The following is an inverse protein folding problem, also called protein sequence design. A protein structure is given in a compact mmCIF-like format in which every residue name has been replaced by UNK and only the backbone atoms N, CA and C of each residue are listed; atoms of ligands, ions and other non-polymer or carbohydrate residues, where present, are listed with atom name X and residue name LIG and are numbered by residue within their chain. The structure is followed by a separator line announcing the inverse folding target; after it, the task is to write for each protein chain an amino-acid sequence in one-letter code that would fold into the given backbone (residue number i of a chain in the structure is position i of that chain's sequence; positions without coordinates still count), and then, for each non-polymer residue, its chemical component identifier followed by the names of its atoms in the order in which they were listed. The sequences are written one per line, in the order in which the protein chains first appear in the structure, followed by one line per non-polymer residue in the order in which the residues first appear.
data_IF_754259252045
#
_entry.id   IF_754259252045
#
_cell.length_a   1.000
_cell.length_b   1.000
_cell.length_c   1.000
_cell.angle_alpha   90.00
_cell.angle_beta   90.00
_cell.angle_gamma   90.00
#
_symmetry.space_group_name_H-M   'P 1'
#
loop_
_entity.id
_entity.type
_entity.pdbx_description
1 polymer ?
#
# COMPACT_ATOMS: atom_id res chain seq x y z
N UNK A 1 -9.15 -92.61 28.44
CA UNK A 1 -9.50 -91.96 29.76
C UNK A 1 -8.06 -90.97 29.32
N UNK A 2 -8.64 -89.54 29.24
CA UNK A 2 -7.40 -88.34 28.60
C UNK A 2 -6.39 -88.70 29.87
N UNK A 3 -5.65 -88.01 29.30
CA UNK A 3 -5.26 -86.66 29.78
C UNK A 3 -3.80 -86.25 28.88
N UNK A 4 -4.37 -84.78 28.17
CA UNK A 4 -3.26 -84.04 27.02
C UNK A 4 -2.03 -83.43 27.67
N UNK A 5 -1.35 -83.48 26.73
CA UNK A 5 -0.07 -82.16 26.93
C UNK A 5 0.69 -81.99 27.95
N UNK A 6 1.92 -81.73 28.19
CA UNK A 6 2.80 -80.32 26.98
C UNK A 6 3.98 -80.48 27.25
N UNK A 7 4.45 -80.42 26.19
CA UNK A 7 6.43 -79.49 25.87
C UNK A 7 6.54 -78.98 27.10
N UNK A 8 7.53 -78.78 27.53
CA UNK A 8 8.47 -77.51 28.48
C UNK A 8 9.87 -77.77 28.63
N UNK A 9 10.47 -76.63 28.32
CA UNK A 9 11.92 -76.64 28.75
C UNK A 9 12.98 -77.45 27.79
N UNK A 10 14.17 -76.67 27.18
CA UNK A 10 15.33 -76.66 27.61
C UNK A 10 15.75 -75.42 27.36
N UNK A 11 16.19 -74.74 28.27
CA UNK A 11 17.65 -73.63 28.03
C UNK A 11 18.73 -74.20 28.35
N UNK A 12 19.83 -73.46 28.09
CA UNK A 12 21.15 -72.76 28.15
C UNK A 12 22.19 -73.78 28.57
N UNK A 13 22.82 -73.59 28.09
CA UNK A 13 24.35 -72.89 28.62
C UNK A 13 25.45 -73.21 26.74
N UNK A 14 25.96 -71.82 27.02
CA UNK A 14 26.33 -71.06 27.50
C UNK A 14 27.58 -69.52 26.56
N UNK A 15 27.34 -68.76 26.64
CA UNK A 15 28.44 -67.64 26.79
C UNK A 15 28.23 -65.77 26.89
N UNK A 16 28.73 -65.46 28.14
CA UNK A 16 28.46 -64.19 28.10
C UNK A 16 29.38 -62.82 27.76
N UNK A 17 28.40 -62.07 27.19
CA UNK A 17 28.22 -60.40 27.16
C UNK A 17 30.20 -59.81 27.18
N UNK A 18 30.28 -58.59 27.32
CA UNK A 18 29.87 -57.58 26.16
C UNK A 18 31.56 -56.85 26.02
N UNK A 19 31.12 -55.24 25.36
CA UNK A 19 31.03 -54.88 24.13
C UNK A 19 31.79 -53.26 24.14
N UNK A 20 31.54 -52.89 23.09
CA UNK A 20 32.00 -51.17 22.47
C UNK A 20 33.48 -50.81 22.66
N UNK A 21 34.07 -50.75 21.48
CA UNK A 21 34.81 -49.57 21.19
C UNK A 21 35.18 -48.80 19.75
N UNK A 22 34.64 -47.65 19.84
CA UNK A 22 34.48 -46.79 18.33
C UNK A 22 36.16 -45.96 18.93
N UNK A 23 37.17 -46.84 17.59
CA UNK A 23 38.34 -45.76 17.92
C UNK A 23 38.19 -44.30 17.33
N UNK A 24 38.81 -43.54 17.62
CA UNK A 24 38.95 -42.26 16.89
C UNK A 24 40.21 -42.44 16.54
N UNK A 25 40.24 -41.61 15.58
CA UNK A 25 41.68 -41.45 14.49
C UNK A 25 41.80 -39.72 15.31
N UNK A 26 43.37 -39.74 15.91
CA UNK A 26 43.72 -38.17 16.34
C UNK A 26 44.82 -38.03 15.16
N UNK A 27 44.14 -37.37 13.78
CA UNK A 27 45.15 -36.27 13.11
C UNK A 27 45.60 -35.25 13.47
N UNK A 28 46.38 -34.32 13.73
CA UNK A 28 46.97 -33.32 14.26
C UNK A 28 47.55 -32.40 13.10
N UNK A 29 47.21 -31.68 12.27
CA UNK A 29 47.95 -30.71 11.31
C UNK A 29 46.85 -29.25 11.31
N UNK A 30 47.67 -28.18 12.15
CA UNK A 30 47.94 -26.74 11.07
C UNK A 30 47.46 -26.45 10.20
N UNK A 31 46.44 -25.52 10.04
CA UNK A 31 46.92 -24.26 9.74
C UNK A 31 45.41 -23.51 9.24
N UNK A 32 45.20 -22.45 10.36
CA UNK A 32 44.53 -20.70 10.22
C UNK A 32 44.72 -20.00 8.76
N UNK A 33 44.30 -19.95 7.74
CA UNK A 33 44.21 -19.28 6.73
C UNK A 33 42.85 -18.15 6.46
N UNK A 34 41.70 -18.59 6.76
CA UNK A 34 40.12 -18.49 6.02
C UNK A 34 39.58 -17.41 6.70
N UNK A 35 40.02 -17.25 8.22
CA UNK A 35 39.26 -16.73 9.18
C UNK A 35 39.78 -14.91 9.60
N UNK A 36 41.04 -14.97 8.81
CA UNK A 36 41.43 -13.27 8.77
C UNK A 36 40.73 -12.26 7.93
N UNK A 37 40.57 -13.34 7.07
CA UNK A 37 40.27 -12.16 5.32
C UNK A 37 38.80 -11.66 6.13
N UNK A 38 38.02 -12.27 6.08
CA UNK A 38 36.63 -12.13 7.14
C UNK A 38 37.00 -11.24 8.24
N UNK A 39 38.22 -11.26 8.70
CA UNK A 39 37.51 -9.83 9.93
C UNK A 39 38.50 -8.77 9.19
N UNK A 40 38.96 -8.83 8.57
CA UNK A 40 39.96 -7.63 7.97
C UNK A 40 38.76 -7.07 6.97
N UNK A 41 37.74 -7.59 6.65
CA UNK A 41 36.43 -7.20 6.03
C UNK A 41 35.55 -6.37 6.15
N UNK A 42 35.57 -6.68 7.57
CA UNK A 42 34.99 -5.86 8.58
C UNK A 42 34.98 -4.31 9.36
N UNK A 43 36.55 -4.34 9.12
CA UNK A 43 37.23 -2.82 9.29
C UNK A 43 37.49 -1.64 8.14
N UNK A 44 36.71 -1.75 7.10
CA UNK A 44 36.71 -1.39 5.76
C UNK A 44 35.36 -0.76 5.50
N UNK A 45 34.32 -0.32 6.72
CA UNK A 45 33.62 0.38 6.70
C UNK A 45 33.79 1.82 7.11
N UNK A 46 33.49 2.76 6.41
CA UNK A 46 33.94 3.63 6.93
C UNK A 46 32.08 4.08 7.93
N UNK A 47 31.98 4.21 9.04
CA UNK A 47 31.35 4.71 9.72
C UNK A 47 30.87 6.19 9.70
N UNK A 48 29.98 6.46 8.47
CA UNK A 48 29.53 7.92 8.36
C UNK A 48 27.79 7.74 9.51
N UNK A 49 27.85 8.36 10.42
CA UNK A 49 27.08 8.58 11.31
C UNK A 49 27.11 9.88 10.36
N UNK A 50 25.94 10.52 10.27
CA UNK A 50 24.98 11.45 9.81
C UNK A 50 23.71 11.47 9.56
N UNK A 51 23.48 11.86 10.90
CA UNK A 51 21.71 12.57 10.62
C UNK A 51 21.56 13.14 9.68
N UNK A 52 20.70 12.98 9.11
CA UNK A 52 19.48 14.26 8.30
C UNK A 52 18.04 13.96 7.57
N UNK A 53 17.36 14.84 7.88
CA UNK A 53 16.29 15.17 6.94
C UNK A 53 15.01 13.82 7.24
N UNK A 54 13.87 14.46 7.80
CA UNK A 54 12.67 13.57 7.91
C UNK A 54 11.99 13.33 5.89
N UNK A 55 11.63 12.59 5.59
CA UNK A 55 10.63 12.00 4.68
C UNK A 55 9.43 13.43 4.84
N UNK A 56 10.08 14.22 4.17
CA UNK A 56 9.18 15.04 3.81
C UNK A 56 8.64 14.48 2.19
N UNK A 57 7.27 14.42 1.81
CA UNK A 57 6.64 14.06 1.10
C UNK A 57 6.92 15.03 0.34
N UNK A 58 6.70 14.24 -1.45
CA UNK A 58 7.16 15.06 -2.52
C UNK A 58 6.02 16.50 -2.68
N UNK A 59 6.49 17.43 -2.76
CA UNK A 59 5.98 18.97 -2.26
C UNK A 59 4.60 18.64 -3.87
N UNK A 60 3.90 19.03 -4.04
CA UNK A 60 2.60 19.26 -4.05
C UNK A 60 2.77 19.92 -5.87
N UNK A 61 2.08 19.46 -6.84
CA UNK A 61 2.80 20.19 -8.12
C UNK A 61 2.27 21.67 -7.88
N UNK A 62 2.87 22.21 -8.82
CA UNK A 62 2.37 24.06 -8.51
C UNK A 62 1.02 24.06 -9.12
N UNK A 63 0.66 25.22 -8.81
CA UNK A 63 -1.34 25.67 -9.06
C UNK A 63 -1.23 25.89 -10.44
N UNK A 64 -2.67 25.60 -11.08
CA UNK A 64 -2.87 26.20 -12.73
C UNK A 64 -2.89 27.43 -12.70
N UNK A 65 -1.98 27.95 -13.32
CA UNK A 65 -1.60 29.75 -13.90
C UNK A 65 -3.68 30.36 -13.70
N UNK A 66 -3.81 31.56 -13.42
CA UNK A 66 -4.92 32.32 -12.61
C UNK A 66 -5.31 32.53 -14.39
N UNK A 67 -6.60 32.66 -14.56
CA UNK A 67 -7.49 33.45 -15.72
C UNK A 67 -6.85 34.41 -16.09
N UNK A 68 -6.80 35.35 -17.27
CA UNK A 68 -6.47 36.47 -17.82
C UNK A 68 -7.66 37.34 -17.38
N UNK A 69 -6.37 38.71 -17.24
CA UNK A 69 -8.01 39.70 -17.02
C UNK A 69 -8.74 40.17 -17.64
N UNK A 70 -9.92 40.88 -17.59
CA UNK A 70 -11.00 41.18 -18.29
C UNK A 70 -10.35 42.40 -19.35
N UNK A 71 -10.63 43.09 -20.42
CA UNK A 71 -10.33 44.23 -21.14
C UNK A 71 -10.53 45.02 -20.20
N UNK A 72 -9.78 46.19 -20.62
CA UNK A 72 -9.82 47.69 -20.37
C UNK A 72 -11.12 48.53 -20.67
N UNK A 73 -12.03 49.58 -20.10
CA UNK A 73 -13.08 50.14 -20.53
C UNK A 73 -12.73 51.21 -21.62
N UNK A 74 -13.25 51.26 -22.95
CA UNK A 74 -12.90 52.51 -23.79
C UNK A 74 -12.57 54.18 -22.95
N UNK A 75 -11.75 54.68 -23.95
CA UNK A 75 -11.86 55.89 -23.43
C UNK A 75 -12.43 56.81 -23.32
N UNK A 76 -12.87 57.90 -22.94
CA UNK A 76 -13.73 59.30 -22.79
C UNK A 76 -13.74 59.99 -23.98
N UNK A 77 -14.70 60.52 -24.74
CA UNK A 77 -14.40 61.16 -26.01
C UNK A 77 -14.13 62.57 -25.53
N UNK A 78 -13.29 63.06 -26.67
CA UNK A 78 -12.35 64.10 -26.20
C UNK A 78 -13.46 65.41 -26.32
N UNK A 79 -13.33 66.38 -25.99
CA UNK A 79 -13.99 67.86 -26.43
C UNK A 79 -13.97 68.38 -27.66
N UNK A 80 -15.07 69.46 -27.89
CA UNK A 80 -15.49 69.91 -28.79
C UNK A 80 -14.56 70.99 -29.39
N UNK A 81 -13.86 71.33 -30.21
CA UNK A 81 -13.16 72.97 -30.68
C UNK A 81 -14.03 73.73 -30.37
N UNK A 82 -13.85 74.91 -30.14
CA UNK A 82 -13.86 76.49 -29.87
C UNK A 82 -14.16 77.13 -31.23
N UNK A 83 -14.98 78.03 -31.26
CA UNK A 83 -15.33 78.63 -32.02
C UNK A 83 -14.64 80.28 -32.70
N UNK A 84 -13.88 80.26 -34.29
CA UNK A 84 -13.24 80.73 -34.22
C UNK A 84 -13.69 82.38 -34.30
N UNK A 85 -12.52 83.42 -34.22
CA UNK A 85 -13.01 84.76 -34.32
C UNK A 85 -13.85 85.47 -35.16
N UNK A 86 -14.45 86.30 -35.43
CA UNK A 86 -14.48 87.51 -36.82
C UNK A 86 -13.44 88.62 -36.45
N UNK A 87 -13.31 88.53 -37.85
CA UNK A 87 -11.65 89.78 -38.04
C UNK A 87 -12.73 91.23 -38.23
N UNK A 88 -11.92 92.18 -38.02
CA UNK A 88 -12.25 93.50 -38.19
C UNK A 88 -12.39 93.95 -39.61
N UNK A 89 -12.83 95.03 -40.02
CA UNK A 89 -13.23 95.96 -40.63
C UNK A 89 -12.46 97.06 -41.68
N UNK A 90 -11.65 96.90 -42.83
CA UNK A 90 -10.97 97.66 -43.53
C UNK A 90 -11.16 98.49 -44.85
N UNK A 91 -11.25 99.64 -45.24
CA UNK A 91 -11.51 101.02 -46.14
C UNK A 91 -11.83 100.48 -47.21
N UNK A 92 -12.88 101.27 -47.96
CA UNK A 92 -13.01 101.25 -49.06
C UNK A 92 -11.93 101.79 -50.35
N UNK A 93 -10.92 101.82 -51.97
CA UNK A 93 -10.78 102.12 -52.57
C UNK A 93 -11.42 101.53 -53.89
N UNK A 94 -11.51 102.62 -55.16
CA UNK A 94 -12.21 102.67 -56.41
C UNK A 94 -11.59 101.32 -57.08
N UNK A 95 -12.56 101.26 -58.08
CA UNK A 95 -13.02 99.88 -58.60
C UNK A 95 -12.49 99.54 -59.72
N UNK A 96 -11.47 98.17 -59.66
CA UNK A 96 -11.00 97.71 -61.13
C UNK A 96 -11.53 96.46 -61.20
N UNK A 97 -11.70 95.96 -62.49
CA UNK A 97 -12.28 94.93 -63.25
C UNK A 97 -12.69 93.45 -62.23
N UNK A 98 -13.48 92.64 -62.61
CA UNK A 98 -13.69 91.46 -61.78
C UNK A 98 -12.52 90.28 -62.33
N UNK A 99 -11.46 90.10 -61.65
CA UNK A 99 -10.86 88.80 -61.52
C UNK A 99 -12.16 87.57 -61.29
N UNK A 100 -11.47 86.74 -61.47
CA UNK A 100 -11.92 85.31 -61.22
C UNK A 100 -12.00 85.34 -59.99
N UNK A 101 -12.86 84.81 -59.14
CA UNK A 101 -13.20 84.37 -57.47
C UNK A 101 -11.72 83.29 -57.25
N UNK A 102 -10.94 83.88 -56.52
CA UNK A 102 -9.78 83.11 -56.09
C UNK A 102 -10.52 81.73 -55.58
N UNK A 103 -9.90 80.64 -56.06
CA UNK A 103 -10.60 78.97 -55.53
C UNK A 103 -10.11 78.79 -53.95
N UNK A 104 -11.37 78.52 -53.73
CA UNK A 104 -11.37 78.27 -52.09
C UNK A 104 -10.41 77.76 -51.88
N UNK A 105 -9.66 78.27 -50.58
CA UNK A 105 -8.83 77.93 -49.89
C UNK A 105 -8.76 76.12 -49.03
N UNK A 106 -7.98 76.12 -49.38
CA UNK A 106 -8.12 74.45 -48.96
C UNK A 106 -8.44 74.09 -47.26
N UNK A 107 -8.76 73.23 -46.76
CA UNK A 107 -9.84 72.83 -45.89
C UNK A 107 -8.50 72.62 -44.64
N UNK A 108 -8.38 72.83 -43.47
CA UNK A 108 -7.56 73.03 -42.85
C UNK A 108 -7.09 71.62 -42.43
N UNK A 109 -5.97 71.58 -42.02
CA UNK A 109 -5.38 69.97 -42.06
C UNK A 109 -6.01 69.24 -40.60
N UNK A 110 -6.64 67.86 -40.60
CA UNK A 110 -7.35 67.72 -39.42
C UNK A 110 -6.22 67.31 -38.10
N UNK A 111 -6.88 67.65 -37.15
CA UNK A 111 -5.61 67.45 -36.05
C UNK A 111 -5.34 66.47 -35.84
N UNK A 112 -4.07 66.47 -34.80
CA UNK A 112 -3.76 65.48 -34.61
C UNK A 112 -4.57 64.70 -34.15
N UNK A 113 -4.05 62.81 -34.20
CA UNK A 113 -4.78 61.96 -33.12
C UNK A 113 -4.66 62.70 -31.89
N UNK A 114 -5.80 61.95 -30.68
CA UNK A 114 -5.37 62.28 -29.52
C UNK A 114 -4.04 60.97 -29.36
N UNK A 115 -3.31 61.18 -28.19
CA UNK A 115 -2.22 60.21 -27.33
C UNK A 115 -3.25 59.28 -26.81
N UNK A 116 -2.84 57.43 -26.87
CA UNK A 116 -3.94 56.10 -26.51
C UNK A 116 -3.77 56.87 -25.28
N UNK A 117 -4.95 56.38 -24.56
CA UNK A 117 -5.35 56.06 -22.71
C UNK A 117 -3.89 55.32 -22.11
N UNK A 118 -3.54 55.49 -21.12
CA UNK A 118 -2.20 54.48 -20.09
C UNK A 118 -3.67 52.79 -19.87
N UNK A 119 -2.46 52.37 -20.51
CA UNK A 119 -2.94 50.56 -19.93
C UNK A 119 -3.34 50.49 -18.33
N UNK A 120 -4.55 49.57 -18.53
CA UNK A 120 -4.92 49.17 -17.11
C UNK A 120 -4.07 48.82 -16.00
N UNK A 121 -4.38 49.00 -14.84
CA UNK A 121 -3.82 48.44 -13.69
C UNK A 121 -4.04 46.62 -13.87
N UNK A 122 -3.01 46.32 -13.34
CA UNK A 122 -2.82 44.31 -13.04
C UNK A 122 -3.87 44.48 -12.00
N UNK A 123 -5.01 43.52 -12.05
CA UNK A 123 -6.06 42.60 -11.30
C UNK A 123 -5.79 42.49 -10.12
N UNK A 124 -6.22 41.94 -8.75
CA UNK A 124 -5.94 41.45 -7.89
C UNK A 124 -5.33 40.00 -7.72
N UNK A 125 -4.56 39.82 -6.82
CA UNK A 125 -3.78 38.29 -6.77
C UNK A 125 -5.55 37.34 -6.04
N UNK A 126 -5.70 36.16 -7.38
CA UNK A 126 -6.85 35.50 -6.79
C UNK A 126 -6.15 34.67 -5.42
N UNK A 127 -7.39 34.23 -4.41
CA UNK A 127 -7.19 33.31 -3.14
C UNK A 127 -6.87 32.34 -2.91
N UNK A 128 -6.30 32.08 -2.23
CA UNK A 128 -5.13 30.67 -2.16
C UNK A 128 -6.32 29.20 -2.23
N UNK A 129 -5.97 28.34 -3.32
CA UNK A 129 -6.41 27.37 -3.47
C UNK A 129 -7.08 26.53 -2.10
N UNK A 130 -8.08 26.07 -2.14
CA UNK A 130 -8.55 25.27 -1.16
C UNK A 130 -7.38 23.80 -0.46
N UNK A 131 -7.02 23.74 0.26
CA UNK A 131 -6.75 22.34 1.14
C UNK A 131 -7.26 21.06 0.21
N UNK A 132 -6.64 20.77 -0.33
CA UNK A 132 -6.03 18.85 -0.69
C UNK A 132 -7.32 18.16 0.19
N UNK A 133 -7.86 17.15 0.04
CA UNK A 133 -8.66 15.98 0.62
C UNK A 133 -7.64 15.28 0.93
N UNK A 134 -8.12 14.68 2.40
CA UNK A 134 -7.00 13.72 3.34
C UNK A 134 -7.13 12.26 2.38
N UNK A 135 -5.54 11.83 2.18
CA UNK A 135 -5.51 10.76 1.89
C UNK A 135 -5.84 9.47 2.24
N UNK A 136 -7.28 9.22 1.95
CA UNK A 136 -7.86 7.75 2.47
C UNK A 136 -7.19 6.76 1.10
N UNK A 137 -6.23 6.65 -0.04
CA UNK A 137 -5.91 5.57 -1.08
C UNK A 137 -5.47 4.51 -0.22
N UNK A 138 -4.75 4.36 0.57
CA UNK A 138 -4.03 3.04 1.14
C UNK A 138 -5.75 2.22 2.02
N UNK A 139 -6.50 2.31 2.38
CA UNK A 139 -7.46 1.43 2.55
C UNK A 139 -8.11 0.52 1.83
N UNK A 140 -8.15 0.95 0.43
CA UNK A 140 -9.09 0.36 -0.88
C UNK A 140 -8.17 -0.43 -1.26
N UNK A 141 -6.55 -0.72 -1.36
CA UNK A 141 -6.26 -2.24 -1.59
C UNK A 141 -5.84 -2.68 -0.08
N UNK A 142 -5.84 -2.77 0.86
CA UNK A 142 -5.62 -3.42 1.87
C UNK A 142 -6.61 -4.73 2.10
N UNK A 143 -5.74 -5.78 2.51
CA UNK A 143 -6.55 -7.45 3.12
C UNK A 143 -5.99 -7.74 4.05
N UNK A 144 -6.52 -7.51 5.48
CA UNK A 144 -5.79 -8.23 6.57
C UNK A 144 -6.88 -8.40 7.24
N UNK A 145 -6.51 -9.93 8.07
CA UNK A 145 -7.42 -10.35 9.34
C UNK A 145 -6.36 -10.99 10.09
N UNK A 146 -6.97 -10.76 11.28
CA UNK A 146 -6.40 -12.02 11.94
C UNK A 146 -8.04 -12.67 13.14
N UNK A 147 -8.09 -13.69 13.00
CA UNK A 147 -9.03 -14.46 13.82
C UNK A 147 -9.11 -15.49 14.56
N UNK A 148 -9.52 -15.69 15.52
CA UNK A 148 -9.30 -16.66 16.64
C UNK A 148 -10.81 -17.48 17.40
N UNK A 149 -10.23 -18.82 17.25
CA UNK A 149 -11.11 -19.72 17.63
C UNK A 149 -11.51 -19.93 19.54
N UNK A 150 -12.61 -19.43 19.65
CA UNK A 150 -12.76 -19.13 21.36
C UNK A 150 -14.00 -20.05 21.46
N UNK A 151 -13.74 -21.54 21.76
CA UNK A 151 -14.31 -22.45 22.22
C UNK A 151 -13.59 -23.98 22.30
N UNK A 152 -13.99 -24.35 23.67
CA UNK A 152 -12.97 -25.59 23.69
C UNK A 152 -13.25 -27.10 23.18
N UNK A 153 -14.80 -26.76 22.21
CA UNK A 153 -14.77 -28.27 21.68
C UNK A 153 -14.14 -27.98 20.27
N UNK A 154 -13.44 -29.51 20.25
CA UNK A 154 -12.82 -29.93 18.71
C UNK A 154 -13.89 -29.33 17.50
N UNK A 155 -13.25 -28.87 16.43
CA UNK A 155 -13.77 -29.34 15.31
C UNK A 155 -14.48 -30.51 14.96
N UNK A 156 -15.16 -30.43 14.16
CA UNK A 156 -15.74 -31.76 13.32
C UNK A 156 -14.52 -32.76 12.67
N UNK A 157 -14.67 -33.79 12.99
CA UNK A 157 -13.45 -34.65 12.31
C UNK A 157 -13.68 -34.52 10.34
N UNK A 158 -12.48 -33.92 9.77
CA UNK A 158 -12.78 -34.06 8.14
C UNK A 158 -13.72 -32.71 8.30
N UNK A 159 -13.43 -31.77 8.55
CA UNK A 159 -14.50 -30.71 9.01
C UNK A 159 -13.61 -30.07 8.63
N UNK A 160 -14.34 -28.49 8.46
CA UNK A 160 -13.87 -27.11 8.53
C UNK A 160 -13.44 -26.37 9.68
N UNK A 161 -12.97 -25.78 9.56
CA UNK A 161 -12.41 -25.25 11.34
C UNK A 161 -12.65 -23.72 11.10
N UNK A 162 -13.80 -23.43 11.94
CA UNK A 162 -14.47 -22.14 11.92
C UNK A 162 -13.79 -21.31 13.47
N UNK A 163 -13.23 -20.43 13.24
CA UNK A 163 -12.69 -19.17 14.04
C UNK A 163 -13.50 -18.25 13.95
N UNK A 164 -14.32 -18.22 15.34
CA UNK A 164 -15.76 -17.58 15.96
C UNK A 164 -15.73 -15.82 16.13
N UNK A 165 -14.61 -15.56 16.29
CA UNK A 165 -13.60 -14.58 17.10
C UNK A 165 -12.88 -13.65 16.37
N UNK A 166 -13.13 -12.42 16.28
CA UNK A 166 -12.09 -11.27 14.95
C UNK A 166 -11.53 -10.32 16.21
N UNK A 167 -9.87 -10.38 16.21
CA UNK A 167 -9.56 -9.72 17.02
C UNK A 167 -9.17 -8.51 15.75
N UNK A 168 -9.08 -8.76 14.06
CA UNK A 168 -8.94 -7.72 13.28
C UNK A 168 -9.37 -8.46 11.70
N UNK A 169 -9.97 -7.44 11.44
CA UNK A 169 -10.85 -7.97 9.77
C UNK A 169 -11.39 -6.92 9.52
N UNK A 170 -10.70 -5.67 9.47
CA UNK A 170 -11.43 -4.39 8.77
C UNK A 170 -12.24 -4.15 7.44
N UNK A 171 -11.66 -5.34 6.99
CA UNK A 171 -12.45 -5.16 5.27
C UNK A 171 -13.65 -6.20 5.51
N UNK A 172 -13.36 -7.31 6.27
CA UNK A 172 -14.85 -8.12 6.63
C UNK A 172 -14.42 -9.01 4.97
N UNK A 173 -13.11 -9.21 5.05
CA UNK A 173 -12.56 -10.86 4.52
C UNK A 173 -12.48 -11.94 4.60
N UNK A 174 -12.76 -12.34 6.06
CA UNK A 174 -12.94 -13.50 6.61
C UNK A 174 -14.34 -13.30 7.21
N UNK A 175 -15.18 -14.25 6.71
CA UNK A 175 -16.34 -14.50 7.38
C UNK A 175 -16.64 -15.21 8.73
N UNK A 176 -16.85 -14.97 10.05
CA UNK A 176 -16.74 -15.76 11.01
C UNK A 176 -17.72 -16.75 10.83
N UNK A 177 -19.11 -16.44 10.11
CA UNK A 177 -20.27 -17.37 10.20
C UNK A 177 -19.81 -18.70 9.28
N UNK A 178 -19.15 -18.41 7.98
CA UNK A 178 -18.66 -19.49 7.78
C UNK A 178 -17.75 -20.36 7.39
N UNK A 179 -16.63 -19.45 9.08
CA UNK A 179 -15.41 -19.83 8.85
C UNK A 179 -14.24 -19.81 7.35
N UNK A 180 -14.74 -19.06 6.37
CA UNK A 180 -14.05 -18.67 5.25
C UNK A 180 -13.15 -17.26 5.00
N UNK A 181 -12.37 -17.02 4.15
CA UNK A 181 -12.08 -15.73 3.66
C UNK A 181 -12.26 -16.05 2.35
N UNK A 182 -12.50 -15.34 1.83
CA UNK A 182 -13.03 -14.60 0.12
C UNK A 182 -11.92 -13.68 -0.06
N UNK A 183 -11.42 -13.89 -1.23
CA UNK A 183 -10.38 -12.76 -1.73
C UNK A 183 -11.24 -11.88 -2.42
N UNK A 184 -11.33 -10.24 -2.44
CA UNK A 184 -11.54 -9.10 -2.78
C UNK A 184 -10.68 -8.37 -3.83
N UNK A 185 -9.78 -8.53 -3.21
CA UNK A 185 -8.16 -7.83 -3.96
C UNK A 185 -7.18 -8.82 -4.48
N UNK A 186 -7.58 -9.19 -5.65
CA UNK A 186 -6.30 -10.10 -6.55
C UNK A 186 -5.15 -9.55 -6.09
N UNK A 187 -3.95 -10.76 -6.01
CA UNK A 187 -2.43 -10.59 -5.71
C UNK A 187 -1.74 -11.46 -4.78
N UNK A 188 -0.86 -11.34 -4.39
CA UNK A 188 -0.10 -12.65 -3.54
C UNK A 188 -0.26 -12.14 -1.53
N UNK A 189 -0.95 -12.99 -1.01
CA UNK A 189 -1.16 -12.97 -0.12
C UNK A 189 -0.22 -13.79 0.75
N UNK A 190 0.18 -14.08 1.86
CA UNK A 190 0.27 -14.65 2.98
C UNK A 190 -0.38 -15.26 4.22
N UNK A 191 -0.75 -16.39 4.36
CA UNK A 191 -1.81 -16.84 5.56
C UNK A 191 -0.65 -17.75 6.26
N UNK A 192 -1.15 -17.59 7.71
CA UNK A 192 -0.53 -18.27 8.83
C UNK A 192 -1.60 -18.69 9.86
N UNK A 193 -1.29 -19.80 10.46
CA UNK A 193 -1.92 -20.12 12.25
C UNK A 193 -1.01 -20.53 12.93
N UNK A 194 -1.84 -20.67 13.93
CA UNK A 194 -1.07 -21.09 14.84
C UNK A 194 -1.97 -21.61 15.62
N UNK A 195 -2.15 -23.10 15.89
CA UNK A 195 -3.05 -23.99 16.72
C UNK A 195 -3.04 -24.41 18.05
N UNK A 196 -3.60 -23.95 19.07
CA UNK A 196 -2.97 -24.66 20.19
C UNK A 196 -4.00 -26.21 20.07
N UNK A 197 -3.37 -27.01 20.70
CA UNK A 197 -3.59 -28.61 20.91
C UNK A 197 -3.82 -29.31 22.06
N UNK A 198 -4.54 -30.38 22.31
CA UNK A 198 -4.70 -31.28 23.78
C UNK A 198 -5.18 -32.49 22.70
N UNK A 199 -5.14 -32.71 21.80
CA UNK A 199 -4.51 -34.20 21.49
C UNK A 199 -3.98 -34.00 19.70
N UNK A 200 -3.94 -35.30 19.17
CA UNK A 200 -3.52 -35.10 17.46
C UNK A 200 -3.76 -33.91 16.57
N UNK A 201 -3.25 -33.11 16.17
CA UNK A 201 -3.92 -32.36 15.04
C UNK A 201 -3.42 -32.07 13.76
N UNK A 202 -3.89 -32.69 12.62
CA UNK A 202 -3.55 -32.03 11.55
C UNK A 202 -4.37 -31.12 10.95
N UNK A 203 -4.00 -29.97 10.78
CA UNK A 203 -4.26 -28.47 9.97
C UNK A 203 -4.13 -28.50 8.92
N UNK A 204 -5.05 -28.75 7.76
CA UNK A 204 -5.29 -28.53 6.46
C UNK A 204 -5.53 -27.19 5.68
N UNK A 205 -4.83 -26.48 4.73
CA UNK A 205 -5.28 -25.06 4.23
C UNK A 205 -5.53 -25.67 2.90
N UNK A 206 -7.02 -24.99 2.85
CA UNK A 206 -7.68 -25.51 1.55
C UNK A 206 -7.60 -24.16 0.47
N UNK A 207 -7.39 -24.09 -0.68
CA UNK A 207 -7.82 -23.36 -1.59
C UNK A 207 -9.33 -23.93 -2.38
N UNK A 208 -10.45 -23.02 -2.98
CA UNK A 208 -11.21 -23.44 -3.34
C UNK A 208 -11.54 -25.00 -3.88
N UNK A 209 -11.33 -25.64 -2.43
CA UNK A 209 -11.45 -26.92 -2.12
C UNK A 209 -10.19 -27.96 -2.20
N UNK A 210 -9.22 -27.61 -3.19
CA UNK A 210 -8.05 -28.22 -3.28
C UNK A 210 -7.60 -27.93 -2.11
N UNK A 211 -6.96 -28.73 -1.56
CA UNK A 211 -5.76 -28.81 -0.14
C UNK A 211 -4.55 -28.50 -0.81
N UNK A 212 -3.69 -27.32 -0.47
CA UNK A 212 -2.41 -26.48 -0.77
C UNK A 212 -1.58 -27.31 0.26
N UNK A 213 -1.61 -27.49 1.83
CA UNK A 213 -1.17 -27.64 2.69
C UNK A 213 -1.23 -28.23 3.99
N UNK A 214 -0.40 -29.28 4.51
CA UNK A 214 -0.93 -30.13 5.81
C UNK A 214 0.04 -29.85 6.62
N UNK A 215 -0.24 -29.66 7.79
CA UNK A 215 1.18 -29.90 8.78
C UNK A 215 0.20 -30.19 10.13
N UNK A 216 1.29 -31.11 10.32
CA UNK A 216 0.61 -32.55 11.21
C UNK A 216 1.21 -32.17 12.48
N UNK A 217 1.24 -32.68 13.80
CA UNK A 217 1.70 -32.33 15.16
C UNK A 217 0.85 -33.67 16.24
N UNK A 218 2.00 -34.03 16.25
CA UNK A 218 1.72 -34.94 17.69
C UNK A 218 1.58 -34.88 18.38
N UNK A 219 0.80 -35.13 19.62
CA UNK A 219 1.27 -34.53 21.19
C UNK A 219 2.20 -35.15 21.91
N UNK A 220 3.35 -35.08 22.44
CA UNK A 220 4.53 -35.17 23.26
C UNK A 220 4.17 -34.67 24.62
N UNK A 221 2.99 -33.29 25.19
CA UNK A 221 3.00 -32.89 26.00
C UNK A 221 1.90 -32.62 26.77
N UNK A 222 1.08 -31.83 27.46
CA UNK A 222 -0.57 -31.54 28.14
C UNK A 222 -1.03 -30.76 27.02
N UNK A 223 -0.18 -29.62 26.65
CA UNK A 223 -0.52 -28.60 25.48
C UNK A 223 0.70 -28.43 24.93
N UNK A 224 -0.01 -28.26 23.65
CA UNK A 224 1.39 -27.98 22.30
C UNK A 224 0.95 -26.87 21.33
N UNK A 225 1.91 -26.22 20.33
CA UNK A 225 1.39 -25.53 19.16
C UNK A 225 1.56 -25.71 17.87
N UNK A 226 0.62 -26.25 17.19
CA UNK A 226 1.42 -26.96 15.59
C UNK A 226 0.84 -24.71 15.04
N UNK A 227 2.08 -25.36 13.72
CA UNK A 227 1.94 -23.78 13.09
C UNK A 227 2.35 -24.04 12.29
N UNK A 228 1.92 -23.28 10.88
CA UNK A 228 1.77 -23.63 9.49
C UNK A 228 1.89 -21.99 8.35
N UNK A 229 2.22 -22.37 7.22
CA UNK A 229 1.93 -20.85 6.88
C UNK A 229 2.58 -21.35 5.25
N UNK A 230 2.06 -20.33 4.28
CA UNK A 230 2.19 -20.49 2.85
C UNK A 230 1.71 -19.26 2.46
N UNK A 231 2.16 -19.09 1.22
CA UNK A 231 2.39 -17.54 0.50
C UNK A 231 1.51 -18.16 -1.00
N UNK A 232 0.60 -17.35 -0.83
CA UNK A 232 -0.88 -17.78 -2.03
C UNK A 232 -0.94 -16.63 -3.40
N UNK A 233 -1.19 -16.99 -4.80
CA UNK A 233 -1.58 -15.43 -5.67
C UNK A 233 -2.91 -16.18 -5.38
N UNK A 234 -3.94 -15.01 -5.42
CA UNK A 234 -5.17 -15.58 -5.05
C UNK A 234 -5.67 -14.05 -6.44
N UNK A 235 -7.10 -14.87 -6.86
CA UNK A 235 -7.87 -13.92 -7.68
C UNK A 235 -9.04 -13.94 -6.86
N UNK A 236 -9.87 -12.79 -7.32
CA UNK A 236 -11.06 -12.51 -6.53
C UNK A 236 -12.30 -13.39 -6.76
N UNK A 237 -12.61 -13.39 -5.51
CA UNK A 237 -13.51 -14.75 -5.58
C UNK A 237 -13.18 -15.97 -5.09
N UNK A 238 -11.65 -16.24 -5.00
CA UNK A 238 -11.05 -17.03 -4.36
C UNK A 238 -11.34 -17.49 -2.95
N UNK A 239 -11.56 -18.77 -2.27
CA UNK A 239 -11.97 -18.77 -1.16
C UNK A 239 -10.54 -19.51 -0.23
N UNK A 240 -10.51 -19.37 0.75
CA UNK A 240 -9.37 -19.78 1.14
C UNK A 240 -9.65 -19.92 2.96
N UNK A 241 -9.65 -21.45 3.64
CA UNK A 241 -10.05 -21.81 5.05
C UNK A 241 -9.17 -23.35 5.48
N UNK A 242 -9.06 -23.09 6.42
CA UNK A 242 -8.43 -24.58 7.72
C UNK A 242 -9.63 -25.56 7.88
N UNK A 243 -8.94 -26.82 7.47
CA UNK A 243 -9.78 -27.70 7.81
C UNK A 243 -8.96 -28.82 8.35
N UNK A 244 -9.49 -29.78 9.44
CA UNK A 244 -9.02 -30.74 10.53
C UNK A 244 -9.21 -32.30 9.44
N UNK A 245 -8.36 -32.88 9.33
CA UNK A 245 -8.61 -34.36 9.32
C UNK A 245 -8.80 -35.26 10.20
N UNK A 246 -9.23 -36.82 10.34
CA UNK A 246 -9.63 -37.21 11.89
C UNK A 246 -8.51 -37.36 13.22
N UNK A 247 -7.35 -36.15 13.07
CA UNK A 247 -6.70 -35.60 14.06
C UNK A 247 -7.15 -34.29 14.23
N UNK A 248 -8.39 -33.85 15.28
CA UNK A 248 -8.81 -32.72 15.34
C UNK A 248 -9.10 -32.35 16.96
N UNK A 249 -7.88 -32.24 17.42
CA UNK A 249 -7.64 -32.29 18.85
C UNK A 249 -7.08 -30.51 18.89
N UNK A 250 -7.88 -30.10 18.13
CA UNK A 250 -7.58 -28.02 18.23
C UNK A 250 -8.80 -27.86 19.46
N UNK A 251 -7.78 -26.80 19.98
CA UNK A 251 -8.67 -26.28 21.12
C UNK A 251 -8.36 -24.66 21.09
N UNK A 252 -9.06 -23.62 21.39
CA UNK A 252 -9.04 -22.08 21.69
C UNK A 252 -10.08 -21.92 22.77
N UNK A 253 -8.94 -21.92 24.19
CA UNK A 253 -9.88 -21.34 25.18
C UNK A 253 -8.60 -20.50 25.96
N UNK A 254 -9.21 -20.20 27.15
CA UNK A 254 -8.02 -18.81 28.05
C UNK A 254 -7.16 -19.40 28.66
N UNK A 255 -6.22 -18.98 28.17
CA UNK A 255 -4.49 -19.39 28.23
C UNK A 255 -4.01 -20.24 27.05
N UNK A 256 -4.77 -20.24 26.25
CA UNK A 256 -4.13 -21.48 25.06
C UNK A 256 -5.37 -21.31 23.70
N UNK A 257 -4.74 -20.06 22.85
CA UNK A 257 -5.41 -19.70 21.58
C UNK A 257 -4.96 -20.34 20.47
N UNK A 258 -5.94 -20.76 19.70
CA UNK A 258 -5.57 -20.32 17.99
C UNK A 258 -6.10 -20.01 17.53
N UNK A 259 -5.43 -19.72 16.42
CA UNK A 259 -5.23 -18.13 15.83
C UNK A 259 -4.89 -18.55 14.46
N UNK A 260 -5.70 -18.06 13.33
CA UNK A 260 -5.62 -17.64 12.30
C UNK A 260 -5.67 -16.41 11.76
N UNK A 261 -4.48 -16.10 10.79
CA UNK A 261 -3.93 -14.84 9.51
C UNK A 261 -4.08 -14.96 8.48
N UNK A 262 -4.31 -13.76 7.53
CA UNK A 262 -4.25 -13.69 6.38
C UNK A 262 -4.10 -12.40 5.74
N UNK A 263 -2.88 -11.77 5.32
CA UNK A 263 -2.56 -10.48 4.46
C UNK A 263 -2.26 -10.27 3.21
N UNK A 264 -2.62 -9.58 2.48
CA UNK A 264 -1.98 -8.96 1.23
C UNK A 264 -0.57 -8.49 1.52
N UNK A 265 0.08 -9.05 0.69
CA UNK A 265 1.53 -8.53 0.51
C UNK A 265 1.61 -7.37 -1.29
N UNK A 266 1.39 -8.50 -1.92
CA UNK A 266 1.59 -7.71 -3.83
C UNK A 266 0.15 -7.02 -4.03
N UNK A 267 -0.40 -6.69 -4.45
CA UNK A 267 -1.77 -6.54 -5.05
C UNK A 267 -1.11 -6.91 -6.76
N UNK A 268 -2.04 -7.39 -7.53
CA UNK A 268 -1.82 -7.52 -8.67
C UNK A 268 -2.28 -6.33 -9.49
#
# INVERSE_FOLDING_TARGET
MGNEEREGELSTSSSISPPFLLRMVVGTSCQPQHGLYLLLLLLALPLRSQANAGCYGIPGMPGLPGTPGKDGHDGLQGPKGEPGIPAIPGTQGPKGQKGEPGMPGHRGKNGPMGTSGSPGDPGPRGPPGEPGEEGRYKQKHQSVFTVTRQTAQYPAANGLVKFNSAITNPQGDYNTNTGKFTCKVPGLYYFVHHTSQTANLCVQLLLNNAKVTSFCDHMSNSKQVSSGGVLLRLQRGDEVWLAVNDYNGMVGTEGSDSVFSGFLLFPD
#
